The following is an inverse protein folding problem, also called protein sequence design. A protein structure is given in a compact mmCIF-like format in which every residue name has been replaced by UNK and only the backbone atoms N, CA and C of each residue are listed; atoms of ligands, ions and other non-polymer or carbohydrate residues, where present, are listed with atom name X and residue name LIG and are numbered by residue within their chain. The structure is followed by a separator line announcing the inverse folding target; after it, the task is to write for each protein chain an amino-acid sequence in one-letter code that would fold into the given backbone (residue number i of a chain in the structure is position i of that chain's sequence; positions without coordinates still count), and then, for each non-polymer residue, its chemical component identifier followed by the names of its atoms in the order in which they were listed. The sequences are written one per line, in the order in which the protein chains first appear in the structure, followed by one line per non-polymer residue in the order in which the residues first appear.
data_IF_447066259856
#
_entry.id   IF_447066259856
#
_cell.length_a   1.000
_cell.length_b   1.000
_cell.length_c   1.000
_cell.angle_alpha   90.00
_cell.angle_beta   90.00
_cell.angle_gamma   90.00
#
_symmetry.space_group_name_H-M   'P 1'
#
loop_
_entity.id
_entity.type
_entity.pdbx_description
1 polymer ?
#
# COMPACT_ATOMS: atom_id res chain seq x y z
N UNK A 1 -3.40 -14.40 -14.29
CA UNK A 1 -3.62 -13.86 -12.90
C UNK A 1 -2.27 -12.95 -12.56
N UNK A 2 -1.98 -11.87 -11.97
CA UNK A 2 -0.75 -11.52 -11.52
C UNK A 2 -0.26 -11.94 -10.03
N UNK A 3 -1.77 -11.65 -9.47
CA UNK A 3 -1.68 -12.24 -7.56
C UNK A 3 -1.11 -13.80 -7.73
N UNK A 4 -1.56 -14.92 -9.04
CA UNK A 4 -1.20 -16.08 -8.66
C UNK A 4 0.00 -16.54 -9.18
N UNK A 5 1.04 -15.48 -10.28
CA UNK A 5 2.17 -16.00 -10.25
C UNK A 5 3.15 -15.00 -9.15
N UNK A 6 2.38 -14.20 -8.31
CA UNK A 6 3.52 -13.65 -7.32
C UNK A 6 3.59 -14.61 -6.30
N UNK A 7 2.47 -15.63 -5.90
CA UNK A 7 2.42 -16.11 -4.62
C UNK A 7 3.52 -17.59 -4.96
N UNK A 8 3.44 -17.77 -6.17
CA UNK A 8 4.36 -19.03 -6.56
C UNK A 8 5.91 -18.58 -6.30
N UNK A 9 6.52 -17.57 -6.70
CA UNK A 9 7.71 -17.11 -7.10
C UNK A 9 8.24 -16.48 -5.85
N UNK A 10 7.66 -15.41 -4.91
CA UNK A 10 8.12 -14.31 -4.01
C UNK A 10 8.39 -13.63 -4.45
N UNK A 11 8.39 -13.29 -5.77
CA UNK A 11 8.81 -12.17 -6.21
C UNK A 11 8.66 -10.59 -5.86
N UNK A 12 9.94 -9.99 -5.82
CA UNK A 12 9.45 -9.05 -5.18
C UNK A 12 9.30 -7.43 -6.58
N UNK A 13 8.01 -7.29 -5.76
CA UNK A 13 7.69 -6.10 -6.58
C UNK A 13 7.56 -4.61 -5.89
N UNK A 14 7.68 -3.84 -6.79
CA UNK A 14 7.50 -2.49 -6.44
C UNK A 14 6.64 -1.94 -7.69
N UNK A 15 5.21 -1.25 -6.68
CA UNK A 15 4.62 -0.40 -7.66
C UNK A 15 4.23 0.42 -7.19
N UNK A 16 4.06 1.67 -8.43
CA UNK A 16 3.71 3.10 -8.51
C UNK A 16 2.20 3.36 -8.54
N UNK A 17 1.29 3.90 -7.73
CA UNK A 17 -0.03 4.40 -7.82
C UNK A 17 -0.62 5.63 -6.98
N UNK A 18 -1.60 6.24 -7.73
CA UNK A 18 -2.34 7.37 -7.08
C UNK A 18 -3.12 6.97 -6.33
N UNK A 19 -3.77 5.70 -6.12
CA UNK A 19 -4.69 5.32 -5.23
C UNK A 19 -4.27 4.40 -4.38
N UNK A 20 -4.71 5.23 -3.17
CA UNK A 20 -4.50 5.27 -1.38
C UNK A 20 -4.73 3.58 -1.24
N UNK A 21 -5.68 3.49 -1.74
CA UNK A 21 -6.51 2.12 -1.24
C UNK A 21 -5.62 0.61 -2.25
N UNK A 22 -5.76 0.99 -3.37
CA UNK A 22 -4.48 -0.30 -4.12
C UNK A 22 -3.55 -0.57 -3.48
N UNK A 23 -2.98 0.91 -3.28
CA UNK A 23 -1.79 0.65 -2.80
C UNK A 23 -1.32 -0.62 -0.68
N UNK A 24 -2.52 0.30 -0.56
CA UNK A 24 -3.19 -1.09 0.66
C UNK A 24 -3.54 -2.43 0.50
N UNK A 25 -3.88 -2.40 -0.61
CA UNK A 25 -4.35 -3.74 -1.12
C UNK A 25 -3.47 -4.69 -1.42
N UNK A 26 -2.37 -3.90 -1.90
CA UNK A 26 -1.37 -4.83 -2.87
C UNK A 26 0.08 -5.08 -2.05
N UNK A 27 0.52 -3.65 -1.05
CA UNK A 27 1.60 -3.60 -0.80
C UNK A 27 1.99 -4.80 1.05
N UNK A 28 3.05 -5.16 1.09
CA UNK A 28 3.02 -5.07 2.66
C UNK A 28 3.62 -4.34 2.94
N UNK A 29 4.07 -2.96 2.41
CA UNK A 29 4.52 -1.57 2.81
C UNK A 29 4.51 -1.03 1.93
N UNK A 30 4.07 0.71 2.10
CA UNK A 30 3.68 1.75 1.63
C UNK A 30 4.69 2.67 1.85
N UNK A 31 5.37 2.97 1.06
CA UNK A 31 6.25 4.35 1.14
C UNK A 31 5.64 6.14 0.38
N UNK A 32 4.99 6.53 1.06
CA UNK A 32 4.61 7.79 0.81
C UNK A 32 5.69 9.03 0.32
N UNK A 33 5.48 9.41 -0.77
CA UNK A 33 6.79 10.48 -1.14
C UNK A 33 5.96 11.68 -1.10
N UNK A 34 6.78 12.34 -0.40
CA UNK A 34 6.51 14.16 -0.82
C UNK A 34 6.56 14.26 -2.56
N UNK A 35 5.42 15.67 -2.97
CA UNK A 35 5.57 16.65 -3.99
C UNK A 35 7.36 16.88 -4.29
N UNK A 36 8.19 17.18 -5.36
CA UNK A 36 9.02 17.66 -5.25
C UNK A 36 9.80 18.62 -4.54
N UNK A 37 11.24 18.11 -4.00
CA UNK A 37 11.87 17.14 -4.19
C UNK A 37 11.29 15.90 -3.69
N UNK A 38 10.92 14.58 -4.66
CA UNK A 38 10.76 13.61 -4.53
C UNK A 38 11.65 12.85 -3.42
N UNK A 39 10.70 12.86 -2.29
CA UNK A 39 11.60 12.31 -0.82
C UNK A 39 10.77 10.95 0.04
N UNK A 40 11.15 10.04 0.78
CA UNK A 40 10.17 9.82 1.32
C UNK A 40 10.04 10.23 2.59
N UNK A 41 8.67 10.51 2.83
CA UNK A 41 7.38 10.89 4.04
C UNK A 41 7.55 10.30 5.13
N UNK A 42 6.72 9.03 4.45
CA UNK A 42 6.30 8.29 5.68
C UNK A 42 6.50 6.67 5.29
N UNK A 43 6.80 5.56 6.01
CA UNK A 43 6.18 3.96 5.36
C UNK A 43 5.43 3.51 6.57
N UNK A 44 4.72 2.93 5.86
CA UNK A 44 3.39 2.55 6.20
C UNK A 44 3.39 0.89 5.99
N UNK A 45 3.97 0.43 7.29
CA UNK A 45 4.03 -1.52 7.48
C UNK A 45 1.91 -1.94 7.11
N UNK A 46 1.78 -2.86 6.48
CA UNK A 46 0.32 -3.37 6.37
C UNK A 46 0.60 -4.56 6.54
N UNK A 47 0.36 -5.07 7.66
CA UNK A 47 0.07 -5.93 8.70
C UNK A 47 -1.11 -7.19 8.45
N UNK A 48 -1.88 -6.66 7.52
CA UNK A 48 -2.90 -7.51 7.08
C UNK A 48 -3.11 -8.69 6.12
N UNK A 49 -3.16 -10.28 6.44
CA UNK A 49 -3.16 -10.98 5.67
C UNK A 49 -4.03 -10.59 4.29
N UNK A 50 -3.06 -11.30 3.19
CA UNK A 50 -3.72 -11.38 1.94
C UNK A 50 -4.52 -13.19 2.11
N UNK A 51 -5.47 -12.96 1.26
CA UNK A 51 -6.45 -11.65 0.78
C UNK A 51 -7.23 -10.71 1.28
N UNK A 52 -6.94 -8.99 1.30
CA UNK A 52 -7.18 -8.30 2.43
C UNK A 52 -8.75 -8.17 2.50
N UNK A 53 -9.48 -7.98 3.50
CA UNK A 53 -10.92 -7.76 3.60
C UNK A 53 -10.76 -6.13 3.14
N UNK A 54 -11.23 -5.62 2.00
CA UNK A 54 -11.45 -3.89 2.04
C UNK A 54 -12.24 -3.59 2.69
N UNK A 55 -13.35 -4.79 3.71
CA UNK A 55 -14.32 -3.91 4.25
C UNK A 55 -13.93 -4.03 5.86
N UNK A 56 -12.82 -4.37 6.60
CA UNK A 56 -12.82 -4.51 7.76
C UNK A 56 -11.99 -3.06 8.04
N UNK A 57 -12.53 -2.73 9.29
CA UNK A 57 -11.99 -1.52 10.50
C UNK A 57 -10.73 -1.23 9.69
N UNK A 58 -9.90 -2.14 9.97
CA UNK A 58 -7.96 -1.96 10.01
C UNK A 58 -7.86 -1.50 8.90
N UNK A 59 -8.46 -2.25 7.76
CA UNK A 59 -8.36 -2.05 6.41
C UNK A 59 -8.04 -0.14 5.75
N UNK A 60 -9.61 0.07 6.42
CA UNK A 60 -10.09 1.64 6.58
C UNK A 60 -9.26 2.18 7.30
N UNK A 61 -8.54 1.86 8.19
CA UNK A 61 -7.66 2.78 9.12
C UNK A 61 -6.18 2.92 8.70
N UNK A 62 -5.85 2.05 7.61
CA UNK A 62 -4.45 1.90 6.82
C UNK A 62 -4.91 3.36 5.68
N UNK A 63 -5.80 2.60 5.31
CA UNK A 63 -6.48 3.59 3.90
C UNK A 63 -6.26 5.38 4.48
N UNK A 64 -7.39 5.14 5.33
CA UNK A 64 -6.97 6.87 6.34
C UNK A 64 -5.96 7.05 6.70
N UNK A 65 -5.17 6.73 7.02
CA UNK A 65 -3.97 6.66 7.71
C UNK A 65 -2.81 7.14 6.33
N UNK A 66 -2.72 6.15 5.38
CA UNK A 66 -1.86 7.30 4.07
C UNK A 66 -2.60 8.19 3.45
N UNK A 67 -4.25 8.44 3.35
CA UNK A 67 -4.75 9.70 2.93
C UNK A 67 -4.25 10.81 4.28
N UNK A 68 -4.21 10.72 4.71
CA UNK A 68 -3.44 12.21 5.62
C UNK A 68 -2.18 12.65 5.58
N UNK A 69 -1.32 11.55 5.33
CA UNK A 69 -0.05 11.68 4.35
C UNK A 69 -0.07 12.15 3.33
N UNK A 70 -0.66 11.93 2.43
CA UNK A 70 -1.02 12.79 0.73
C UNK A 70 -1.41 14.04 0.50
N UNK A 71 -2.37 14.45 1.70
CA UNK A 71 -2.78 15.82 1.76
C UNK A 71 -2.43 16.83 1.73
N UNK A 72 -0.67 16.71 1.11
CA UNK A 72 -0.24 18.31 1.20
C UNK A 72 -0.65 18.90 0.13
#
# INVERSE_FOLDING_TARGET
DLLALWSKDRMTIVMVTHLVDEAVEMSDRVLVMTPRPGMVEATIDVSLSRPRDKRSKDFFALVDRANELVKI
#
